data_IF_499993653876
#
_entry.id   IF_499993653876
#
_cell.length_a   1.000
_cell.length_b   1.000
_cell.length_c   1.000
_cell.angle_alpha   90.00
_cell.angle_beta   90.00
_cell.angle_gamma   90.00
#
_symmetry.space_group_name_H-M   'P 1'
#
loop_
_entity.id
_entity.type
_entity.pdbx_description
1 polymer ?
#
# COMPACT_ATOMS: atom_id res chain seq x y z
N UNK A 1 9.20 -10.19 5.53
CA UNK A 1 8.57 -9.61 6.94
C UNK A 1 9.35 -10.35 7.69
N UNK A 2 10.45 -10.82 8.08
CA UNK A 2 11.27 -10.82 9.25
C UNK A 2 12.07 -9.35 9.76
N UNK A 3 12.07 -8.67 9.02
CA UNK A 3 13.00 -7.57 9.04
C UNK A 3 12.04 -6.63 9.87
N UNK A 4 10.90 -6.74 9.62
CA UNK A 4 9.92 -5.70 10.20
C UNK A 4 9.93 -5.36 11.52
N UNK A 5 10.23 -6.90 12.56
CA UNK A 5 9.87 -6.95 14.01
C UNK A 5 11.12 -6.04 14.53
N UNK A 6 12.02 -5.60 14.03
CA UNK A 6 13.25 -5.48 14.64
C UNK A 6 13.66 -3.67 14.75
N UNK A 7 12.84 -2.50 13.94
CA UNK A 7 13.38 -1.55 13.76
C UNK A 7 12.12 -0.03 13.87
N UNK A 8 12.06 0.70 14.84
CA UNK A 8 11.06 1.37 15.28
C UNK A 8 11.48 2.67 14.59
N UNK A 9 11.37 2.88 13.12
CA UNK A 9 12.10 4.73 12.89
C UNK A 9 11.13 4.41 11.65
N UNK A 10 10.84 3.17 10.87
CA UNK A 10 10.07 3.46 9.35
C UNK A 10 8.83 2.05 9.46
N UNK A 11 7.85 2.31 9.98
CA UNK A 11 6.62 1.21 9.79
C UNK A 11 5.95 1.63 8.62
N UNK A 12 5.33 3.10 8.61
CA UNK A 12 4.22 3.04 6.97
C UNK A 12 5.63 3.31 5.76
N UNK A 13 6.63 3.25 5.91
CA UNK A 13 7.30 3.06 5.03
C UNK A 13 7.63 1.83 3.83
N UNK A 14 7.28 0.98 4.90
CA UNK A 14 6.85 -0.58 4.33
C UNK A 14 5.52 -0.89 3.50
N UNK A 15 4.29 -0.13 4.37
CA UNK A 15 3.47 -0.13 3.43
C UNK A 15 3.62 0.63 2.14
N UNK A 16 3.97 1.93 1.97
CA UNK A 16 3.66 2.89 0.61
C UNK A 16 4.69 1.77 -0.39
N UNK A 17 6.05 1.46 0.06
CA UNK A 17 6.82 1.06 -0.76
C UNK A 17 5.79 0.06 -1.71
N UNK A 18 5.16 -1.37 -1.02
CA UNK A 18 4.53 -2.28 -1.34
C UNK A 18 3.76 -1.80 -2.13
N UNK A 19 2.99 -0.84 -1.53
CA UNK A 19 1.88 -0.40 -2.14
C UNK A 19 2.24 0.16 -3.74
N UNK A 20 3.26 0.90 -4.47
CA UNK A 20 3.78 1.57 -5.06
C UNK A 20 4.20 0.08 -6.25
N UNK A 21 5.18 -0.83 -5.46
CA UNK A 21 5.60 -1.87 -6.38
C UNK A 21 4.25 -2.20 -6.80
N UNK A 22 3.82 -2.80 -6.16
CA UNK A 22 2.66 -3.64 -6.62
C UNK A 22 1.54 -3.00 -7.62
N UNK A 23 1.40 -1.07 -7.74
CA UNK A 23 0.57 -0.41 -8.61
C UNK A 23 1.45 -0.22 -9.63
N UNK A 24 2.68 -0.15 -9.61
CA UNK A 24 4.00 -0.12 -10.80
C UNK A 24 4.17 -1.16 -11.65
N UNK A 25 3.89 -2.48 -10.85
CA UNK A 25 3.33 -3.88 -11.96
C UNK A 25 2.35 -3.69 -12.80
N UNK A 26 2.62 -3.97 -13.90
CA UNK A 26 1.59 -3.79 -15.42
C UNK A 26 1.71 -1.88 -16.05
N UNK A 27 2.66 -1.30 -15.24
CA UNK A 27 2.70 -0.03 -16.02
C UNK A 27 3.89 -0.19 -16.85
N UNK A 28 3.66 0.86 -17.75
CA UNK A 28 4.51 0.75 -19.47
C UNK A 28 5.16 -0.79 -19.68
N UNK A 29 6.32 -0.93 -19.04
CA UNK A 29 7.04 -1.96 -19.62
C UNK A 29 7.75 -3.23 -18.31
N UNK A 30 7.11 -2.89 -17.33
CA UNK A 30 7.40 -3.06 -15.95
C UNK A 30 6.76 -4.72 -16.12
N UNK A 31 7.52 -5.81 -15.93
CA UNK A 31 6.96 -7.00 -15.77
C UNK A 31 6.18 -7.87 -14.98
N UNK A 32 5.41 -8.54 -15.36
CA UNK A 32 4.41 -9.49 -14.22
C UNK A 32 5.35 -10.04 -13.27
N UNK A 33 4.96 -10.42 -11.86
CA UNK A 33 5.47 -11.45 -10.86
C UNK A 33 5.85 -12.85 -11.56
N UNK A 34 6.71 -13.19 -11.81
CA UNK A 34 7.07 -14.71 -11.96
C UNK A 34 5.99 -15.59 -11.55
N UNK A 35 5.56 -16.61 -12.26
CA UNK A 35 4.60 -17.81 -12.17
C UNK A 35 5.30 -18.92 -10.88
N UNK A 36 6.55 -18.89 -10.43
CA UNK A 36 6.96 -19.48 -9.27
C UNK A 36 6.64 -18.87 -8.46
N UNK A 37 6.45 -17.68 -8.10
CA UNK A 37 6.94 -16.60 -7.20
C UNK A 37 5.41 -15.91 -6.66
N UNK A 38 4.63 -16.32 -7.78
CA UNK A 38 3.24 -15.31 -7.74
C UNK A 38 2.16 -15.75 -6.42
N UNK A 39 1.81 -16.88 -5.96
CA UNK A 39 1.54 -17.49 -4.80
C UNK A 39 2.10 -16.68 -3.55
N UNK A 40 3.42 -16.61 -3.02
CA UNK A 40 4.23 -15.97 -2.11
C UNK A 40 4.14 -14.34 -2.16
N UNK A 41 4.30 -14.07 -3.15
CA UNK A 41 4.50 -12.72 -3.40
C UNK A 41 2.68 -12.03 -3.24
N UNK A 42 1.74 -12.66 -3.64
CA UNK A 42 0.47 -12.43 -2.82
C UNK A 42 0.21 -12.79 -1.88
N UNK A 43 0.33 -13.55 -1.15
CA UNK A 43 0.50 -14.19 0.23
C UNK A 43 0.65 -12.81 1.23
N UNK A 44 2.29 -12.34 0.53
CA UNK A 44 3.01 -11.89 1.35
C UNK A 44 2.29 -10.13 1.68
N UNK A 45 1.44 -9.88 0.36
CA UNK A 45 0.75 -8.67 0.38
C UNK A 45 -0.51 -8.72 0.96
N UNK A 46 -0.84 -9.67 1.39
CA UNK A 46 -2.03 -10.26 2.21
C UNK A 46 -1.55 -10.27 3.60
N UNK A 47 -0.62 -11.00 4.06
CA UNK A 47 -0.27 -10.83 5.04
C UNK A 47 -0.41 -9.02 5.57
N UNK A 48 0.54 -8.65 4.94
CA UNK A 48 0.82 -6.86 5.25
C UNK A 48 -0.31 -6.25 5.66
N UNK A 49 -1.62 -6.43 4.71
CA UNK A 49 -2.93 -5.78 4.65
C UNK A 49 -3.71 -6.21 5.91
N UNK A 50 -3.19 -7.63 6.27
CA UNK A 50 -3.83 -8.22 7.90
C UNK A 50 -3.11 -7.88 9.32
N UNK A 51 -1.47 -7.73 9.46
CA UNK A 51 -0.83 -6.68 9.91
C UNK A 51 -1.44 -5.04 10.05
N UNK A 52 -1.48 -4.50 9.05
CA UNK A 52 -1.95 -3.06 8.67
C UNK A 52 -3.51 -2.83 9.30
N UNK A 53 -4.09 -3.54 9.26
CA UNK A 53 -5.51 -3.71 9.72
C UNK A 53 -5.66 -3.43 11.40
N UNK A 54 -4.54 -4.65 12.12
CA UNK A 54 -4.39 -4.05 13.34
C UNK A 54 -3.81 -2.96 13.85
N UNK A 55 -2.89 -2.38 12.98
CA UNK A 55 -1.89 -1.36 13.34
C UNK A 55 -2.78 0.08 13.37
N UNK A 56 -3.98 0.30 11.67
CA UNK A 56 -4.26 1.35 11.83
C UNK A 56 -4.77 2.11 12.71
N UNK A 57 -5.38 1.41 13.97
CA UNK A 57 -6.16 2.22 14.75
C UNK A 57 -4.96 3.20 15.68
N UNK A 58 -3.76 2.82 15.90
CA UNK A 58 -2.88 3.34 16.32
C UNK A 58 -1.77 4.22 15.36
N UNK A 59 -2.33 4.38 14.70
CA UNK A 59 -1.91 5.37 13.37
C UNK A 59 -1.94 6.75 13.63
N UNK A 60 -1.10 7.51 13.89
CA UNK A 60 -1.38 8.94 14.24
C UNK A 60 -1.46 9.79 12.76
N UNK A 61 -0.03 9.67 11.95
CA UNK A 61 0.24 10.44 10.86
C UNK A 61 -1.15 9.90 9.98
N UNK A 62 -1.28 11.07 9.38
CA UNK A 62 -1.90 10.84 7.40
C UNK A 62 -1.57 9.73 6.70
N UNK A 63 -0.19 10.43 6.48
CA UNK A 63 0.69 9.66 5.73
C UNK A 63 0.51 8.13 6.00
N UNK A 64 0.85 7.69 7.66
CA UNK A 64 0.64 6.25 7.61
C UNK A 64 -0.66 5.31 7.38
N UNK A 65 -1.81 6.33 7.79
CA UNK A 65 -3.56 5.73 7.66
C UNK A 65 -3.39 5.40 6.09
N UNK A 66 -2.91 6.03 5.20
CA UNK A 66 -3.38 6.04 3.77
C UNK A 66 -2.36 5.18 3.14
N UNK A 67 -1.06 5.09 3.93
CA UNK A 67 0.32 4.17 3.28
C UNK A 67 -0.49 2.24 3.37
N UNK A 68 -0.71 2.41 5.06
CA UNK A 68 -1.91 1.38 5.31
C UNK A 68 -3.08 0.67 4.21
N UNK A 69 -4.21 1.86 3.96
CA UNK A 69 -5.42 1.61 3.71
C UNK A 69 -5.44 1.33 2.19
N UNK A 70 -4.12 1.95 1.54
CA UNK A 70 -3.23 1.30 0.22
C UNK A 70 -3.21 0.12 -0.13
N UNK A 71 -2.30 -0.59 1.12
CA UNK A 71 -2.35 -2.23 0.74
C UNK A 71 -3.37 -2.91 1.25
N UNK A 72 -4.07 -2.35 2.35
CA UNK A 72 -5.43 -3.38 2.17
C UNK A 72 -6.81 -2.90 1.00
N UNK A 73 -6.54 -2.50 0.25
CA UNK A 73 -7.02 -1.79 -0.71
C UNK A 73 -6.67 -2.75 -1.87
N UNK A 74 -5.60 -2.87 -1.93
CA UNK A 74 -4.69 -3.79 -3.04
C UNK A 74 -4.74 -5.10 -2.87
N UNK A 75 -4.37 -5.16 -1.68
CA UNK A 75 -5.03 -7.19 -1.17
C UNK A 75 -6.30 -7.67 -1.36
N UNK A 76 -7.21 -6.84 -1.19
CA UNK A 76 -8.97 -6.73 -1.84
C UNK A 76 -8.86 -6.67 -3.11
N UNK A 77 -7.82 -6.46 -4.26
CA UNK A 77 -8.17 -6.63 -5.33
C UNK A 77 -8.98 -4.81 -5.90
N UNK A 78 -8.81 -3.58 -5.37
CA UNK A 78 -9.53 -2.60 -5.27
C UNK A 78 -8.22 -1.63 -5.77
N UNK A 79 -7.81 -2.27 -6.60
CA UNK A 79 -6.36 -1.35 -7.49
C UNK A 79 -6.40 0.27 -7.68
N UNK A 80 -7.70 0.33 -8.35
CA UNK A 80 -8.08 1.80 -8.22
C UNK A 80 -7.96 2.82 -7.09
N UNK A 81 -8.72 2.34 -6.21
CA UNK A 81 -8.42 2.90 -4.74
C UNK A 81 -7.22 3.07 -3.87
N UNK A 82 -6.46 1.38 -4.37
CA UNK A 82 -5.03 2.00 -4.02
C UNK A 82 -4.00 2.78 -4.32
N UNK A 83 -4.40 3.01 -5.86
CA UNK A 83 -4.14 4.11 -6.47
C UNK A 83 -3.80 5.48 -5.93
N UNK A 84 -4.94 5.58 -5.95
CA UNK A 84 -5.90 7.33 -5.26
C UNK A 84 -5.29 7.87 -3.81
N UNK A 85 -5.09 6.45 -2.70
CA UNK A 85 -4.33 6.55 -1.94
C UNK A 85 -2.68 6.83 -1.68
N UNK A 86 -2.32 5.86 -2.97
CA UNK A 86 -0.54 6.38 -3.04
C UNK A 86 -0.34 7.76 -3.67
N UNK A 87 -1.00 7.95 -4.22
CA UNK A 87 -0.89 9.05 -5.72
C UNK A 87 -1.13 10.40 -5.27
N UNK A 88 -2.27 10.52 -4.39
CA UNK A 88 -2.28 11.79 -4.08
C UNK A 88 -2.40 12.36 -2.64
N UNK A 89 -2.03 13.78 -2.02
CA UNK A 89 -1.89 13.64 -0.66
C UNK A 89 -3.33 14.60 -0.63
N UNK A 90 -2.99 15.15 0.47
CA UNK A 90 -4.87 15.81 1.35
C UNK A 90 -5.15 16.67 0.76
N UNK A 91 -4.23 17.51 0.04
CA UNK A 91 -4.27 18.69 -0.14
C UNK A 91 -4.58 18.59 -1.69
N UNK A 92 -3.66 18.13 -2.35
CA UNK A 92 -4.50 17.38 -3.85
C UNK A 92 -5.84 17.04 -4.07
N UNK A 93 -6.51 16.08 -3.22
CA UNK A 93 -7.85 15.32 -3.08
C UNK A 93 -8.76 16.45 -2.64
N UNK A 94 -8.33 17.37 -2.03
CA UNK A 94 -9.43 18.80 -1.94
C UNK A 94 -9.22 19.49 -2.85
N UNK A 95 -8.39 19.84 -3.84
CA UNK A 95 -7.85 20.49 -4.85
C UNK A 95 -9.17 19.77 -5.76
N UNK A 96 -9.24 18.23 -6.17
CA UNK A 96 -9.89 17.86 -6.66
C UNK A 96 -11.63 17.56 -6.47
N UNK A 97 -11.88 18.03 -5.21
CA UNK A 97 -12.72 18.25 -4.39
C UNK A 97 -13.41 19.05 -5.25
N UNK A 98 -12.82 20.54 -4.64
CA UNK A 98 -13.05 21.88 -4.96
C UNK A 98 -13.29 22.12 -6.25
N UNK A 99 -13.34 21.23 -7.76
CA UNK A 99 -13.45 21.30 -8.71
C UNK A 99 -14.59 20.59 -9.24
N UNK A 100 -15.42 19.88 -8.22
CA UNK A 100 -16.60 18.92 -9.17
C UNK A 100 -17.67 20.46 -8.36
#
# INVERSE_FOLDING_TARGET
MRIHRKSGVADWNTYAIVAIIELARKEGNNPEVPKWLEEDYHRAIRELAEIGAAEISHAEEPEEVRAILSVIAIAKGLRTHGRFLVKYSEDELLDIESRE
#
